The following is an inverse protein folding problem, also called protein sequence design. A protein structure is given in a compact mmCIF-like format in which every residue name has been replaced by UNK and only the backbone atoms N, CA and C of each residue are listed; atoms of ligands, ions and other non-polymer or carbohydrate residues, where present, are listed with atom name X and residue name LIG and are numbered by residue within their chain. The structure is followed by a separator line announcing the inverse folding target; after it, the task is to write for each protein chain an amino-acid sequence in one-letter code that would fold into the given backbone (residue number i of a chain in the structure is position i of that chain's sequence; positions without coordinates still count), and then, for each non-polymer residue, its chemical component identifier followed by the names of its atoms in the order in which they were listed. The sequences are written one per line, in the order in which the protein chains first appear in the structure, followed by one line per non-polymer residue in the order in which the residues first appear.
data_IF_031052251817
#
_entry.id   IF_031052251817
#
_cell.length_a   1.000
_cell.length_b   1.000
_cell.length_c   1.000
_cell.angle_alpha   90.00
_cell.angle_beta   90.00
_cell.angle_gamma   90.00
#
_symmetry.space_group_name_H-M   'P 1'
#
loop_
_entity.id
_entity.type
_entity.pdbx_description
1 polymer ?
#
# COMPACT_ATOMS: atom_id res chain seq x y z
N UNK A 1 -74.24 -8.79 -33.30
CA UNK A 1 -73.37 -9.64 -32.08
C UNK A 1 -73.69 -9.06 -30.83
N UNK A 2 -74.55 -9.72 -29.71
CA UNK A 2 -74.90 -8.81 -28.70
C UNK A 2 -73.45 -8.52 -27.81
N UNK A 3 -73.75 -7.59 -27.08
CA UNK A 3 -72.39 -7.07 -26.31
C UNK A 3 -72.13 -8.09 -25.04
N UNK A 4 -73.15 -8.58 -24.81
CA UNK A 4 -72.52 -10.47 -23.90
C UNK A 4 -71.46 -10.78 -24.72
N UNK A 5 -71.47 -11.49 -25.57
CA UNK A 5 -70.36 -11.85 -26.61
C UNK A 5 -69.20 -11.07 -27.23
N UNK A 6 -69.02 -10.20 -26.96
CA UNK A 6 -68.14 -9.61 -26.99
C UNK A 6 -67.26 -9.37 -25.72
N UNK A 7 -67.71 -9.48 -24.74
CA UNK A 7 -67.19 -9.38 -23.02
C UNK A 7 -66.71 -10.86 -22.99
N UNK A 8 -67.94 -11.77 -23.19
CA UNK A 8 -67.06 -13.35 -23.05
C UNK A 8 -66.00 -13.25 -24.08
N UNK A 9 -65.64 -13.16 -25.08
CA UNK A 9 -64.38 -13.24 -26.21
C UNK A 9 -63.34 -12.33 -25.96
N UNK A 10 -63.55 -10.96 -24.74
CA UNK A 10 -62.34 -10.98 -24.57
C UNK A 10 -61.88 -11.26 -23.45
N UNK A 11 -62.97 -11.90 -22.41
CA UNK A 11 -62.22 -12.71 -21.08
C UNK A 11 -61.47 -13.59 -21.33
N UNK A 12 -62.36 -14.31 -22.56
CA UNK A 12 -61.79 -15.84 -23.05
C UNK A 12 -59.63 -15.55 -23.05
N UNK A 13 -59.88 -14.00 -24.22
CA UNK A 13 -58.53 -13.95 -24.97
C UNK A 13 -57.47 -14.03 -23.53
N UNK A 14 -57.95 -12.92 -22.66
CA UNK A 14 -57.06 -12.66 -21.36
C UNK A 14 -56.66 -13.99 -20.76
N UNK A 15 -57.87 -15.25 -20.58
CA UNK A 15 -57.17 -16.47 -19.97
C UNK A 15 -56.34 -17.26 -20.59
N UNK A 16 -56.36 -17.10 -21.88
CA UNK A 16 -55.57 -17.79 -22.68
C UNK A 16 -54.06 -16.96 -22.81
N UNK A 17 -54.27 -15.97 -23.03
CA UNK A 17 -52.75 -15.33 -22.56
C UNK A 17 -51.99 -15.88 -21.10
N UNK A 18 -52.89 -15.88 -19.99
CA UNK A 18 -52.45 -15.88 -18.91
C UNK A 18 -51.40 -17.76 -18.70
N UNK A 19 -52.59 -18.45 -19.30
CA UNK A 19 -52.32 -20.07 -19.83
C UNK A 19 -50.88 -20.52 -20.09
N UNK A 20 -50.88 -19.52 -21.41
CA UNK A 20 -49.24 -19.95 -21.94
C UNK A 20 -48.12 -18.84 -21.06
N UNK A 21 -47.99 -18.21 -20.12
CA UNK A 21 -47.25 -17.38 -19.62
C UNK A 21 -47.06 -18.22 -18.57
N UNK A 22 -47.79 -18.60 -17.44
CA UNK A 22 -47.65 -19.40 -16.85
C UNK A 22 -47.14 -20.66 -16.90
N UNK A 23 -47.16 -21.64 -17.85
CA UNK A 23 -46.03 -22.88 -18.77
C UNK A 23 -44.66 -22.43 -19.26
N UNK A 24 -44.66 -21.01 -19.52
CA UNK A 24 -43.57 -20.56 -19.82
C UNK A 24 -42.54 -20.50 -18.48
N UNK A 25 -43.06 -20.11 -17.52
CA UNK A 25 -42.66 -19.63 -16.34
C UNK A 25 -42.50 -21.34 -15.33
N UNK A 26 -43.03 -22.03 -15.58
CA UNK A 26 -42.81 -23.51 -15.11
C UNK A 26 -41.73 -24.14 -15.74
N UNK A 27 -41.65 -24.27 -17.03
CA UNK A 27 -40.87 -24.72 -17.62
C UNK A 27 -39.47 -24.23 -17.35
N UNK A 28 -39.40 -23.21 -17.46
CA UNK A 28 -37.58 -21.97 -16.64
C UNK A 28 -37.64 -22.20 -15.87
N UNK A 29 -38.20 -22.60 -14.74
CA UNK A 29 -38.18 -22.95 -13.39
C UNK A 29 -37.52 -24.34 -13.27
N UNK A 30 -38.23 -24.87 -13.96
CA UNK A 30 -37.76 -26.61 -13.97
C UNK A 30 -35.97 -26.47 -14.44
N UNK A 31 -35.94 -25.85 -15.67
CA UNK A 31 -34.53 -25.81 -16.46
C UNK A 31 -33.47 -25.21 -15.41
N UNK A 32 -33.77 -24.07 -14.87
CA UNK A 32 -33.39 -23.40 -13.89
C UNK A 32 -32.48 -24.25 -12.21
N UNK A 33 -33.92 -25.10 -12.09
CA UNK A 33 -33.52 -25.75 -11.13
C UNK A 33 -32.55 -27.43 -11.78
N UNK A 34 -32.34 -27.37 -12.17
CA UNK A 34 -31.34 -28.37 -13.18
C UNK A 34 -30.29 -28.29 -13.07
N UNK A 35 -29.92 -26.82 -13.47
CA UNK A 35 -28.42 -26.22 -13.45
C UNK A 35 -28.30 -25.73 -11.61
N UNK A 36 -29.29 -25.66 -11.14
CA UNK A 36 -28.79 -25.63 -9.69
C UNK A 36 -28.30 -26.33 -8.83
N UNK A 37 -28.93 -28.06 -9.17
CA UNK A 37 -29.22 -29.09 -8.86
C UNK A 37 -27.62 -29.66 -9.38
N UNK A 38 -27.36 -29.25 -10.52
CA UNK A 38 -25.43 -29.86 -11.01
C UNK A 38 -24.70 -28.73 -10.22
N UNK A 39 -25.15 -27.66 -10.09
CA UNK A 39 -24.62 -26.55 -9.35
C UNK A 39 -23.63 -27.18 -8.26
N UNK A 40 -24.60 -27.43 -7.76
CA UNK A 40 -24.83 -27.93 -5.94
C UNK A 40 -23.60 -29.03 -5.46
N UNK A 41 -24.13 -30.02 -7.09
CA UNK A 41 -23.29 -31.60 -7.01
C UNK A 41 -21.92 -31.35 -7.89
N UNK A 42 -21.82 -30.09 -7.89
CA UNK A 42 -20.37 -29.70 -8.31
C UNK A 42 -19.61 -28.81 -7.22
N UNK A 43 -20.20 -28.26 -6.65
CA UNK A 43 -19.40 -27.48 -5.23
C UNK A 43 -19.41 -29.12 -3.92
N UNK A 44 -20.20 -29.91 -3.56
CA UNK A 44 -19.62 -30.83 -2.99
C UNK A 44 -18.70 -31.77 -3.61
N UNK A 45 -18.34 -31.84 -4.65
CA UNK A 45 -17.25 -32.16 -5.27
C UNK A 45 -15.52 -31.51 -5.44
N UNK A 46 -16.03 -30.13 -4.68
CA UNK A 46 -14.97 -29.21 -4.88
C UNK A 46 -14.79 -28.31 -6.21
N UNK A 47 -15.48 -29.10 -6.94
CA UNK A 47 -15.54 -28.39 -8.57
C UNK A 47 -15.98 -27.11 -8.48
N UNK A 48 -15.69 -26.25 -8.07
CA UNK A 48 -15.80 -24.83 -7.52
C UNK A 48 -15.56 -23.97 -9.31
N UNK A 49 -15.02 -24.00 -9.93
CA UNK A 49 -14.91 -23.00 -11.52
C UNK A 49 -15.95 -23.58 -12.25
N UNK A 50 -16.33 -25.15 -11.74
CA UNK A 50 -17.82 -25.54 -13.17
C UNK A 50 -18.45 -25.30 -12.16
N UNK A 51 -18.91 -25.36 -10.90
CA UNK A 51 -20.34 -24.59 -10.05
C UNK A 51 -20.30 -23.41 -10.20
N UNK A 52 -19.57 -22.62 -10.70
CA UNK A 52 -19.64 -21.45 -10.69
C UNK A 52 -20.27 -21.02 -12.06
N UNK A 53 -19.72 -21.53 -12.76
CA UNK A 53 -20.36 -21.79 -14.21
C UNK A 53 -21.20 -22.09 -14.33
N UNK A 54 -21.78 -23.32 -13.96
CA UNK A 54 -23.67 -23.69 -13.48
C UNK A 54 -24.35 -22.66 -13.24
N UNK A 55 -23.78 -22.00 -12.22
CA UNK A 55 -24.95 -20.99 -11.27
C UNK A 55 -24.84 -19.45 -12.49
N UNK A 56 -23.77 -19.47 -13.00
CA UNK A 56 -23.74 -18.07 -13.93
C UNK A 56 -25.00 -18.70 -15.41
N UNK A 57 -25.57 -19.61 -16.00
CA UNK A 57 -26.09 -20.07 -16.68
C UNK A 57 -27.39 -20.03 -16.35
N UNK A 58 -27.95 -20.03 -14.87
CA UNK A 58 -29.05 -19.79 -13.93
C UNK A 58 -29.17 -18.20 -14.09
N UNK A 59 -27.91 -17.23 -13.62
CA UNK A 59 -28.21 -16.02 -13.33
C UNK A 59 -28.08 -15.20 -15.12
N UNK A 60 -27.86 -16.17 -15.95
CA UNK A 60 -28.22 -15.46 -17.19
C UNK A 60 -28.69 -15.93 -18.11
N UNK A 61 -29.28 -16.45 -17.99
CA UNK A 61 -30.46 -17.17 -18.79
C UNK A 61 -31.90 -17.49 -18.12
N UNK A 62 -31.60 -17.87 -17.15
CA UNK A 62 -33.21 -17.97 -16.23
C UNK A 62 -33.31 -16.56 -15.18
N UNK A 63 -33.41 -15.36 -15.13
CA UNK A 63 -33.55 -14.24 -14.72
C UNK A 63 -34.57 -13.72 -13.72
N UNK A 64 -36.12 -14.52 -14.20
CA UNK A 64 -37.29 -14.50 -13.98
C UNK A 64 -37.66 -15.68 -12.53
N UNK A 65 -36.73 -16.15 -12.87
CA UNK A 65 -36.92 -17.48 -11.66
C UNK A 65 -36.32 -17.39 -10.47
N UNK A 66 -37.01 -18.01 -9.70
CA UNK A 66 -36.54 -18.20 -7.86
C UNK A 66 -35.00 -18.13 -7.42
N UNK A 67 -34.09 -18.68 -8.37
CA UNK A 67 -33.15 -19.18 -8.36
C UNK A 67 -32.20 -18.35 -8.29
N UNK A 68 -32.60 -17.09 -9.07
CA UNK A 68 -31.76 -15.89 -9.82
C UNK A 68 -30.62 -15.36 -9.05
N UNK A 69 -31.48 -14.37 -7.90
CA UNK A 69 -30.95 -14.61 -6.84
C UNK A 69 -29.91 -15.12 -6.15
N UNK A 70 -30.20 -16.07 -5.66
CA UNK A 70 -28.77 -17.36 -5.47
C UNK A 70 -27.86 -17.46 -6.31
N UNK A 71 -28.35 -17.88 -7.63
CA UNK A 71 -27.52 -17.99 -8.71
C UNK A 71 -26.42 -16.94 -8.87
N UNK A 72 -26.97 -15.80 -8.83
CA UNK A 72 -26.08 -14.68 -9.10
C UNK A 72 -24.82 -14.52 -7.94
N UNK A 73 -25.26 -14.62 -7.00
CA UNK A 73 -24.62 -14.69 -5.38
C UNK A 73 -23.60 -15.73 -5.70
N UNK A 74 -24.09 -16.89 -5.81
CA UNK A 74 -22.78 -18.21 -6.34
C UNK A 74 -22.14 -18.26 -7.26
N UNK A 75 -22.44 -17.66 -8.39
CA UNK A 75 -21.65 -17.54 -9.51
C UNK A 75 -20.70 -16.60 -9.20
N UNK A 76 -20.77 -15.46 -8.19
CA UNK A 76 -19.74 -14.06 -7.45
C UNK A 76 -18.70 -14.83 -6.83
N UNK A 77 -19.42 -16.27 -6.00
CA UNK A 77 -18.45 -16.24 -4.48
C UNK A 77 -17.72 -17.60 -5.19
N UNK A 78 -18.21 -18.26 -5.79
CA UNK A 78 -17.59 -19.34 -5.87
C UNK A 78 -16.16 -19.40 -6.78
N UNK A 79 -16.52 -17.92 -7.87
CA UNK A 79 -15.24 -17.72 -8.58
C UNK A 79 -14.01 -16.75 -7.51
N UNK A 80 -14.06 -16.81 -6.37
CA UNK A 80 -12.86 -16.49 -5.63
C UNK A 80 -13.61 -17.04 -4.23
N UNK A 81 -13.31 -18.16 -4.25
CA UNK A 81 -13.25 -19.57 -3.38
C UNK A 81 -12.01 -19.86 -3.31
N UNK A 82 -11.37 -19.91 -1.97
CA UNK A 82 -10.17 -19.57 -1.22
C UNK A 82 -9.74 -21.45 -2.04
N UNK A 83 -10.20 -22.26 -2.43
CA UNK A 83 -10.14 -23.92 -3.01
C UNK A 83 -10.57 -23.89 -4.45
N UNK A 84 -10.80 -22.74 -5.20
CA UNK A 84 -10.66 -22.79 -6.37
C UNK A 84 -9.55 -22.58 -6.80
N UNK A 85 -8.87 -23.36 -7.74
CA UNK A 85 -7.54 -23.43 -8.67
C UNK A 85 -7.73 -22.65 -9.48
N UNK A 86 -8.62 -22.29 -10.24
CA UNK A 86 -9.25 -21.12 -11.32
C UNK A 86 -9.69 -19.84 -10.78
N UNK A 87 -9.07 -19.08 -9.67
CA UNK A 87 -10.27 -17.89 -9.31
C UNK A 87 -10.08 -16.94 -10.42
N UNK A 88 -11.07 -16.15 -10.74
CA UNK A 88 -11.33 -14.87 -11.18
C UNK A 88 -12.06 -14.22 -10.64
N UNK A 89 -11.05 -13.17 -10.03
CA UNK A 89 -11.60 -11.62 -9.36
C UNK A 89 -12.37 -10.81 -10.57
N UNK A 90 -11.93 -10.91 -11.43
CA UNK A 90 -12.89 -9.97 -12.86
C UNK A 90 -14.64 -10.34 -12.75
N UNK A 91 -14.67 -11.68 -13.09
CA UNK A 91 -15.69 -12.35 -12.92
C UNK A 91 -16.42 -12.28 -11.58
N UNK A 92 -15.96 -12.54 -10.57
CA UNK A 92 -16.52 -12.30 -9.38
C UNK A 92 -17.22 -10.92 -8.73
N UNK A 93 -15.83 -9.77 -9.40
CA UNK A 93 -16.93 -8.57 -9.49
C UNK A 93 -17.92 -7.94 -10.15
N UNK A 94 -18.11 -8.73 -11.43
CA UNK A 94 -18.79 -8.53 -12.40
C UNK A 94 -20.30 -9.04 -11.46
N UNK A 95 -20.32 -10.24 -10.93
CA UNK A 95 -21.39 -10.87 -10.40
C UNK A 95 -21.99 -10.30 -9.28
N UNK A 96 -20.81 -9.66 -7.73
CA UNK A 96 -21.59 -9.07 -6.98
C UNK A 96 -21.61 -7.65 -7.42
N UNK A 97 -21.09 -6.59 -8.41
CA UNK A 97 -22.24 -5.41 -8.90
C UNK A 97 -23.71 -6.24 -9.86
N UNK A 98 -23.77 -7.05 -10.03
CA UNK A 98 -24.97 -7.29 -10.38
C UNK A 98 -25.92 -7.49 -9.00
N UNK A 99 -24.99 -8.51 -8.41
CA UNK A 99 -26.03 -8.87 -7.17
C UNK A 99 -26.50 -7.46 -6.26
N UNK A 100 -25.89 -6.55 -6.33
CA UNK A 100 -25.75 -5.11 -5.51
C UNK A 100 -27.42 -4.73 -6.24
N UNK A 101 -27.45 -4.73 -7.32
CA UNK A 101 -28.62 -4.18 -8.49
C UNK A 101 -30.08 -4.97 -7.70
N UNK A 102 -29.76 -6.27 -7.39
CA UNK A 102 -31.01 -6.88 -7.12
C UNK A 102 -31.74 -6.27 -5.50
N UNK A 103 -32.65 -6.55 -5.39
CA UNK A 103 -33.77 -6.79 -4.30
C UNK A 103 -32.95 -7.52 -2.85
N UNK A 104 -32.32 -6.32 -1.75
CA UNK A 104 -31.22 -7.11 -0.85
C UNK A 104 -31.71 -6.56 0.36
N UNK A 105 -32.02 -7.31 1.32
CA UNK A 105 -31.89 -7.22 2.55
C UNK A 105 -30.62 -6.27 3.07
N UNK A 106 -30.37 -5.16 3.99
CA UNK A 106 -29.69 -4.70 4.42
C UNK A 106 -28.37 -5.60 4.92
N UNK A 107 -28.39 -6.90 5.69
CA UNK A 107 -27.67 -7.54 5.41
C UNK A 107 -26.95 -8.28 4.51
N UNK A 108 -27.49 -8.99 3.35
CA UNK A 108 -27.29 -9.02 2.16
C UNK A 108 -26.41 -7.68 1.07
N UNK A 109 -26.77 -6.26 1.51
CA UNK A 109 -26.16 -5.53 0.92
C UNK A 109 -25.09 -5.33 1.91
N UNK A 110 -24.63 -5.58 2.42
CA UNK A 110 -23.23 -4.92 3.82
C UNK A 110 -22.27 -6.26 3.30
N UNK A 111 -22.64 -7.73 3.02
CA UNK A 111 -21.92 -8.42 2.84
C UNK A 111 -21.26 -8.62 1.51
N UNK A 112 -22.33 -8.28 0.01
CA UNK A 112 -22.16 -7.83 -0.85
C UNK A 112 -21.39 -7.08 -1.00
N UNK A 113 -21.24 -5.63 -0.37
CA UNK A 113 -20.72 -4.28 -0.89
C UNK A 113 -19.12 -4.54 0.06
N UNK A 114 -18.78 -5.45 1.03
CA UNK A 114 -17.99 -5.88 1.64
C UNK A 114 -17.09 -6.95 0.93
N UNK A 115 -17.66 -7.84 0.09
CA UNK A 115 -17.05 -8.43 -1.10
C UNK A 115 -16.43 -7.74 -2.14
N UNK A 116 -17.05 -7.09 -2.15
CA UNK A 116 -16.79 -5.81 -3.96
C UNK A 116 -15.25 -5.30 -3.21
N UNK A 117 -15.31 -4.63 -1.90
CA UNK A 117 -14.88 -3.87 -1.69
C UNK A 117 -13.18 -4.96 -1.38
N UNK A 118 -13.46 -5.63 -0.34
CA UNK A 118 -11.93 -7.34 -0.41
C UNK A 118 -11.43 -7.22 -2.36
N UNK A 119 -12.31 -7.45 -3.24
CA UNK A 119 -12.14 -8.68 -4.38
C UNK A 119 -10.88 -6.55 -5.38
N UNK A 120 -11.57 -5.44 -5.07
CA UNK A 120 -11.26 -4.42 -5.67
C UNK A 120 -10.07 -4.26 -5.01
N UNK A 121 -9.45 -4.37 -3.64
CA UNK A 121 -8.30 -4.43 -3.10
C UNK A 121 -7.31 -5.13 -3.42
N UNK A 122 -7.74 -6.48 -3.63
CA UNK A 122 -6.97 -7.12 -4.58
C UNK A 122 -6.46 -7.09 -5.64
N UNK A 123 -7.57 -6.45 -6.82
CA UNK A 123 -7.13 -6.25 -8.00
C UNK A 123 -6.20 -4.44 -8.02
N UNK A 124 -6.12 -3.95 -7.20
CA UNK A 124 -5.17 -2.93 -6.54
C UNK A 124 -3.55 -3.33 -5.94
N UNK A 125 -3.82 -4.26 -5.49
CA UNK A 125 -2.48 -4.73 -5.18
C UNK A 125 -1.71 -5.53 -5.85
N UNK A 126 -2.45 -6.30 -6.56
CA UNK A 126 -1.68 -7.12 -7.79
C UNK A 126 -0.84 -6.05 -8.88
N UNK A 127 -2.00 -4.94 -9.18
CA UNK A 127 -1.19 -3.73 -9.87
C UNK A 127 -0.22 -3.07 -9.53
N UNK A 128 -0.15 -2.67 -7.83
CA UNK A 128 0.73 -2.07 -7.17
C UNK A 128 2.18 -2.77 -7.51
N UNK A 129 1.85 -4.82 -7.35
CA UNK A 129 2.83 -5.60 -7.20
C UNK A 129 3.70 -5.60 -9.10
N UNK A 130 2.58 -5.37 -9.63
CA UNK A 130 3.00 -5.58 -10.73
C UNK A 130 4.05 -4.25 -11.33
N UNK A 131 3.27 -3.08 -10.98
CA UNK A 131 4.52 -2.01 -11.37
C UNK A 131 6.17 -2.19 -10.47
N UNK A 132 5.70 -2.72 -9.18
CA UNK A 132 7.23 -2.92 -8.66
C UNK A 132 8.50 -3.80 -9.10
N UNK A 133 7.04 -5.40 -9.78
CA UNK A 133 8.21 -6.35 -10.30
C UNK A 133 9.07 -5.56 -11.77
N UNK A 134 7.97 -4.82 -11.84
CA UNK A 134 8.41 -3.73 -13.40
C UNK A 134 10.01 -3.09 -13.41
N UNK A 135 9.84 -2.27 -12.09
CA UNK A 135 11.18 -1.12 -11.84
C UNK A 135 11.84 -2.29 -11.18
N UNK A 136 11.85 -3.47 -10.76
CA UNK A 136 13.03 -4.22 -9.95
C UNK A 136 13.50 -4.42 -11.71
N UNK A 137 12.80 -5.02 -12.19
CA UNK A 137 13.60 -5.69 -13.50
C UNK A 137 14.93 -4.47 -14.23
N UNK A 138 13.88 -2.97 -14.54
CA UNK A 138 15.15 -2.40 -14.78
C UNK A 138 15.54 -1.84 -14.04
N UNK A 139 15.70 -1.82 -12.72
CA UNK A 139 16.86 -1.55 -12.10
C UNK A 139 17.71 -2.83 -11.93
N UNK A 140 17.94 -3.74 -12.10
CA UNK A 140 18.54 -5.08 -12.83
C UNK A 140 19.36 -4.67 -13.43
N UNK A 141 18.54 -4.51 -14.60
CA UNK A 141 18.82 -4.34 -15.89
C UNK A 141 20.48 -2.99 -15.73
N UNK A 142 19.50 -1.79 -15.38
CA UNK A 142 20.66 -1.25 -15.42
C UNK A 142 22.11 -1.52 -13.97
N UNK A 143 22.07 -2.27 -13.09
CA UNK A 143 23.09 -2.62 -12.38
C UNK A 143 23.94 -3.70 -13.07
N UNK A 144 23.10 -4.34 -13.90
CA UNK A 144 24.53 -5.44 -14.79
C UNK A 144 24.87 -4.38 -15.87
N UNK A 145 24.29 -3.39 -16.25
CA UNK A 145 24.73 -2.63 -17.38
C UNK A 145 25.77 -2.28 -16.41
N UNK A 146 26.21 -1.09 -15.46
CA UNK A 146 26.79 -0.57 -14.90
C UNK A 146 28.38 -1.81 -14.30
N UNK A 147 27.86 -2.89 -13.94
CA UNK A 147 28.74 -3.74 -14.17
C UNK A 147 29.90 -4.18 -14.52
N UNK A 148 29.07 -4.12 -16.45
CA UNK A 148 29.56 -4.45 -17.79
C UNK A 148 30.28 -3.18 -17.62
N UNK A 149 29.89 -2.05 -17.59
CA UNK A 149 31.06 -0.71 -17.98
C UNK A 149 31.99 -0.83 -17.38
N UNK A 150 32.01 -0.60 -15.18
CA UNK A 150 32.93 -0.88 -14.89
C UNK A 150 33.99 -1.71 -15.12
N UNK A 151 33.02 -3.46 -15.36
CA UNK A 151 34.34 -4.22 -16.21
C UNK A 151 35.24 -4.03 -17.20
N UNK A 152 34.83 -3.37 -18.16
CA UNK A 152 35.20 -2.06 -19.37
C UNK A 152 36.18 -1.67 -19.08
N UNK A 153 36.01 -0.66 -17.89
CA UNK A 153 36.80 0.69 -17.45
C UNK A 153 38.11 0.28 -16.86
N UNK A 154 37.73 -0.72 -16.34
CA UNK A 154 38.84 -1.69 -14.95
C UNK A 154 39.87 -1.74 -16.06
N UNK A 155 39.91 -3.12 -17.39
CA UNK A 155 40.58 -3.15 -18.28
C UNK A 155 41.18 -2.04 -18.90
N UNK A 156 40.45 -1.41 -19.33
CA UNK A 156 41.06 0.05 -20.50
C UNK A 156 41.78 0.86 -19.44
N UNK A 157 42.12 0.85 -17.91
CA UNK A 157 43.06 1.23 -16.86
C UNK A 157 43.94 0.99 -17.07
N UNK A 158 43.96 -0.96 -17.08
CA UNK A 158 45.35 -1.98 -16.98
C UNK A 158 45.96 -1.52 -18.33
N UNK A 159 45.08 -1.36 -19.32
CA UNK A 159 46.28 -1.49 -20.31
C UNK A 159 46.90 0.06 -20.47
N UNK A 160 46.68 1.56 -19.89
CA UNK A 160 47.09 2.83 -19.95
C UNK A 160 48.09 2.49 -18.78
N UNK A 161 48.03 1.86 -17.67
CA UNK A 161 49.23 1.61 -16.83
C UNK A 161 50.21 0.88 -17.37
N UNK A 162 50.01 -0.03 -18.56
CA UNK A 162 50.96 -1.21 -19.19
C UNK A 162 51.64 0.14 -19.85
N UNK A 163 50.99 0.51 -20.93
CA UNK A 163 51.91 1.51 -21.58
C UNK A 163 52.27 2.89 -21.29
N UNK A 164 51.79 3.22 -20.02
CA UNK A 164 53.02 4.34 -19.27
C UNK A 164 53.81 3.60 -18.64
N UNK A 165 54.11 2.35 -18.07
CA UNK A 165 54.97 1.52 -17.94
C UNK A 165 55.75 1.17 -18.97
N UNK A 166 55.54 0.88 -19.61
CA UNK A 166 56.73 1.06 -21.25
C UNK A 166 57.24 1.96 -21.78
N UNK A 167 56.79 3.53 -21.78
CA UNK A 167 57.12 4.74 -22.33
C UNK A 167 58.13 5.58 -20.89
N UNK A 168 57.85 4.71 -19.71
CA UNK A 168 58.58 5.20 -18.85
C UNK A 168 59.91 3.91 -19.06
N UNK A 169 60.16 3.06 -19.46
CA UNK A 169 60.97 2.26 -19.68
C UNK A 169 61.93 2.81 -21.01
N UNK A 170 61.27 3.05 -21.86
CA UNK A 170 61.62 3.66 -23.08
C UNK A 170 62.32 5.01 -22.76
N UNK A 171 62.02 5.66 -22.01
CA UNK A 171 62.37 7.32 -21.45
C UNK A 171 63.76 7.20 -21.00
N UNK A 172 64.05 5.99 -20.19
CA UNK A 172 65.13 5.83 -19.28
C UNK A 172 66.17 5.26 -20.09
N UNK A 173 65.59 4.61 -21.17
CA UNK A 173 67.04 3.57 -22.05
C UNK A 173 67.40 5.19 -22.91
N UNK A 174 66.70 6.59 -23.39
CA UNK A 174 66.85 7.50 -24.57
C UNK A 174 68.11 8.65 -23.19
N UNK A 175 67.16 8.27 -21.71
CA UNK A 175 68.19 9.26 -20.97
C UNK A 175 69.84 8.52 -20.88
N UNK A 176 69.61 7.22 -20.92
CA UNK A 176 71.37 6.31 -20.57
C UNK A 176 72.24 6.67 -21.84
N UNK A 177 71.39 6.61 -23.23
CA UNK A 177 72.07 6.62 -24.63
C UNK A 177 72.52 8.13 -24.49
N UNK A 178 71.56 9.36 -24.10
CA UNK A 178 72.02 11.05 -24.13
C UNK A 178 72.95 10.80 -23.17
N UNK A 179 73.14 10.38 -21.95
CA UNK A 179 74.48 9.91 -20.86
C UNK A 179 75.36 9.30 -21.33
N UNK A 180 75.57 8.36 -22.40
CA UNK A 180 76.65 7.94 -22.81
C UNK A 180 77.12 8.91 -23.50
N UNK A 181 76.25 9.67 -24.85
CA UNK A 181 76.98 10.92 -25.51
C UNK A 181 77.60 12.07 -25.20
N UNK A 182 76.79 12.42 -24.06
CA UNK A 182 77.88 12.77 -23.97
C UNK A 182 79.09 12.72 -23.08
N UNK A 183 79.08 11.25 -22.47
CA UNK A 183 80.33 10.95 -21.52
C UNK A 183 81.86 10.88 -22.94
N UNK A 184 81.02 10.38 -23.83
CA UNK A 184 81.83 9.95 -25.15
C UNK A 184 82.10 11.10 -25.89
N UNK A 185 81.81 12.53 -25.71
CA UNK A 185 81.87 13.77 -26.39
C UNK A 185 82.88 14.44 -25.12
N UNK A 186 83.28 13.95 -24.02
CA UNK A 186 84.25 14.75 -22.74
C UNK A 186 85.06 13.85 -23.30
N UNK A 187 85.49 12.61 -22.81
CA UNK A 187 86.77 11.69 -23.23
C UNK A 187 87.17 11.63 -24.77
N UNK A 188 86.68 12.46 -25.54
CA UNK A 188 87.27 13.01 -26.88
C UNK A 188 87.93 14.18 -26.68
N UNK A 189 87.67 14.92 -25.77
CA UNK A 189 88.31 16.52 -25.38
C UNK A 189 89.08 16.47 -23.71
N UNK A 190 90.34 15.38 -23.68
CA UNK A 190 90.96 15.43 -22.41
C UNK A 190 92.40 16.76 -23.46
N UNK A 191 92.29 17.57 -23.84
CA UNK A 191 93.24 18.61 -24.36
C UNK A 191 93.20 19.95 -24.02
N UNK A 192 93.54 20.73 -23.22
CA UNK A 192 94.07 22.10 -22.45
C UNK A 192 92.85 22.88 -22.61
N UNK A 193 92.97 24.10 -21.43
CA UNK A 193 91.89 24.44 -20.85
C UNK A 193 92.11 26.57 -21.39
N UNK A 194 90.78 26.94 -21.11
CA UNK A 194 91.04 27.94 -20.10
C UNK A 194 89.54 29.20 -21.06
N UNK A 195 88.73 29.11 -19.37
CA UNK A 195 88.15 30.30 -19.13
C UNK A 195 86.72 31.41 -20.17
N UNK A 196 85.94 31.48 -19.84
CA UNK A 196 85.22 32.56 -19.26
C UNK A 196 84.43 33.21 -20.39
N UNK A 197 83.03 33.29 -20.59
CA UNK A 197 81.79 35.14 -19.87
C UNK A 197 80.57 34.55 -19.78
N UNK A 198 80.54 35.18 -18.95
CA UNK A 198 79.08 35.27 -18.16
C UNK A 198 78.02 35.46 -19.42
N UNK A 199 76.53 35.27 -19.33
CA UNK A 199 75.25 35.81 -19.03
C UNK A 199 74.33 34.92 -18.88
N UNK A 200 73.22 35.69 -17.55
CA UNK A 200 72.39 35.37 -17.14
C UNK A 200 70.94 36.42 -17.88
N UNK A 201 70.05 35.88 -18.18
CA UNK A 201 69.00 36.49 -17.25
C UNK A 201 67.88 36.39 -16.51
N UNK A 202 67.81 36.19 -15.13
CA UNK A 202 66.66 36.62 -14.70
C UNK A 202 65.00 36.19 -14.54
N UNK A 203 64.74 35.26 -14.16
CA UNK A 203 63.46 35.16 -13.71
C UNK A 203 62.22 36.58 -12.97
N UNK A 204 61.24 36.62 -13.55
CA UNK A 204 60.10 37.35 -13.06
C UNK A 204 58.67 36.54 -12.28
N UNK A 205 58.23 35.53 -11.41
CA UNK A 205 57.23 35.64 -10.98
C UNK A 205 55.61 35.83 -11.49
N UNK A 206 54.60 35.53 -11.13
CA UNK A 206 53.46 35.47 -11.19
C UNK A 206 52.41 36.40 -11.57
N UNK A 207 50.77 36.18 -12.46
CA UNK A 207 50.53 36.87 -11.84
C UNK A 207 48.95 36.34 -12.57
N UNK A 208 47.85 35.48 -12.04
CA UNK A 208 46.75 35.27 -12.09
C UNK A 208 45.51 36.02 -13.12
N UNK A 209 44.55 34.83 -14.20
CA UNK A 209 43.61 35.55 -14.79
C UNK A 209 42.36 35.61 -13.88
N UNK A 210 41.48 36.50 -13.98
CA UNK A 210 40.21 37.07 -13.79
C UNK A 210 39.68 37.63 -14.69
N UNK A 211 38.16 37.20 -14.79
CA UNK A 211 36.96 37.61 -15.23
C UNK A 211 37.14 38.37 -16.62
N UNK A 212 35.84 38.31 -17.80
CA UNK A 212 34.71 38.16 -17.68
C UNK A 212 34.27 37.78 -19.18
N UNK A 213 33.44 37.05 -19.85
CA UNK A 213 32.37 37.37 -19.90
C UNK A 213 30.99 36.22 -21.09
N UNK A 214 30.32 35.93 -20.28
CA UNK A 214 29.04 35.22 -20.80
C UNK A 214 28.71 34.44 -22.06
N UNK A 215 28.06 33.33 -21.69
CA UNK A 215 26.42 33.19 -21.96
C UNK A 215 26.18 31.74 -22.23
N UNK A 216 25.35 31.40 -21.35
CA UNK A 216 24.44 30.21 -21.46
C UNK A 216 23.05 30.79 -20.65
N UNK A 217 21.59 30.57 -20.96
CA UNK A 217 20.56 31.00 -21.81
C UNK A 217 19.41 31.14 -20.13
N UNK A 218 18.92 31.95 -19.99
CA UNK A 218 17.82 32.00 -19.09
C UNK A 218 16.50 31.47 -19.94
N UNK A 219 16.32 30.62 -19.47
CA UNK A 219 14.64 30.31 -20.00
C UNK A 219 13.74 30.62 -19.23
N UNK A 220 12.63 31.41 -19.60
CA UNK A 220 11.18 32.37 -19.15
C UNK A 220 10.50 32.11 -18.78
N UNK A 221 10.05 32.76 -17.17
CA UNK A 221 8.58 32.50 -16.57
C UNK A 221 7.71 32.46 -17.67
N UNK A 222 6.64 32.04 -17.57
CA UNK A 222 5.39 32.24 -17.75
C UNK A 222 4.46 32.53 -16.84
N UNK A 223 4.07 33.99 -17.77
CA UNK A 223 3.23 35.31 -17.01
C UNK A 223 1.40 34.80 -16.51
N UNK A 224 1.08 34.66 -15.65
CA UNK A 224 0.18 34.77 -15.19
C UNK A 224 -1.39 35.61 -15.92
N UNK A 225 -1.95 35.01 -16.06
CA UNK A 225 -3.49 35.67 -16.52
C UNK A 225 -4.82 35.76 -16.12
N UNK A 226 -4.95 36.76 -15.65
CA UNK A 226 -5.97 37.43 -14.80
C UNK A 226 -7.20 37.79 -15.97
N UNK A 227 -8.45 36.80 -15.00
CA UNK A 227 -9.68 37.78 -15.72
C UNK A 227 -10.43 37.25 -14.77
N UNK A 228 -11.17 38.74 -14.91
CA UNK A 228 -12.40 39.44 -13.76
C UNK A 228 -13.59 38.13 -13.83
N UNK A 229 -14.30 38.02 -12.80
CA UNK A 229 -15.96 38.09 -12.80
C UNK A 229 -16.46 38.45 -11.50
N UNK A 230 -17.01 39.63 -11.38
CA UNK A 230 -18.28 40.10 -11.13
C UNK A 230 -18.70 39.65 -9.74
N UNK A 231 -19.68 40.58 -9.23
CA UNK A 231 -20.49 40.96 -7.55
C UNK A 231 -21.62 41.16 -7.79
N UNK A 232 -22.96 40.15 -7.77
CA UNK A 232 -23.78 40.31 -6.20
C UNK A 232 -25.02 39.93 -7.35
N UNK A 233 -26.49 39.42 -6.67
CA UNK A 233 -26.38 39.94 -5.26
C UNK A 233 -27.17 38.16 -4.34
N UNK A 234 -27.52 38.90 -3.31
CA UNK A 234 -28.56 37.47 -2.75
C UNK A 234 -29.89 37.43 -2.95
N UNK A 235 -30.50 36.37 -3.07
CA UNK A 235 -31.79 36.50 -2.50
C UNK A 235 -32.51 35.17 -1.46
N UNK A 236 -32.70 35.78 -0.39
CA UNK A 236 -33.07 34.98 0.58
C UNK A 236 -34.26 34.09 0.38
N UNK A 237 -34.74 32.63 0.50
CA UNK A 237 -35.88 32.16 0.85
C UNK A 237 -35.83 30.98 1.92
N UNK A 238 -36.83 30.95 2.88
CA UNK A 238 -36.41 30.13 3.79
C UNK A 238 -36.98 28.41 3.74
N UNK A 239 -36.00 27.61 4.65
CA UNK A 239 -36.69 26.61 4.33
C UNK A 239 -36.63 26.30 6.20
N UNK A 240 -37.88 26.23 6.94
CA UNK A 240 -37.88 25.16 7.76
C UNK A 240 -37.40 23.88 8.50
N UNK A 241 -36.92 23.50 9.70
CA UNK A 241 -35.89 22.70 10.39
C UNK A 241 -36.78 21.40 9.75
N UNK A 242 -36.04 20.17 9.48
CA UNK A 242 -36.22 19.15 9.94
C UNK A 242 -34.79 18.73 10.23
N UNK A 243 -34.46 18.00 11.67
CA UNK A 243 -33.09 17.55 12.12
C UNK A 243 -33.01 16.11 11.94
N UNK A 244 -31.77 15.69 11.01
CA UNK A 244 -31.22 14.93 11.22
C UNK A 244 -29.62 15.08 11.07
N UNK A 245 -28.99 14.88 12.51
CA UNK A 245 -27.47 15.36 12.59
C UNK A 245 -26.60 13.73 12.62
N UNK A 246 -26.63 13.87 11.04
CA UNK A 246 -25.38 13.26 10.70
C UNK A 246 -23.84 14.03 11.19
N UNK A 247 -23.35 13.97 11.87
CA UNK A 247 -21.99 14.61 11.96
C UNK A 247 -21.12 14.18 10.76
N UNK A 248 -21.53 14.71 9.92
CA UNK A 248 -20.12 15.35 8.71
C UNK A 248 -19.14 15.41 9.53
N UNK A 249 -18.38 14.82 9.96
CA UNK A 249 -16.81 15.32 10.27
C UNK A 249 -16.25 16.05 9.10
N UNK A 250 -16.18 17.15 9.12
CA UNK A 250 -15.00 18.10 8.10
C UNK A 250 -14.01 17.45 8.35
N UNK A 251 -12.76 17.29 7.29
CA UNK A 251 -11.88 16.73 7.08
C UNK A 251 -10.55 18.11 8.08
N UNK A 252 -10.39 17.60 9.21
CA UNK A 252 -9.31 18.54 10.07
C UNK A 252 -8.14 18.25 9.62
N UNK A 253 -7.47 19.25 8.87
CA UNK A 253 -6.56 19.34 8.08
C UNK A 253 -5.19 19.36 8.60
N UNK A 254 -4.84 19.12 9.64
CA UNK A 254 -4.13 19.19 10.73
C UNK A 254 -3.41 17.80 12.04
N UNK A 255 -4.75 16.94 11.80
CA UNK A 255 -4.04 15.60 12.31
C UNK A 255 -2.92 14.50 11.87
N UNK A 256 -2.20 14.86 12.25
CA UNK A 256 -1.24 13.32 11.84
C UNK A 256 -1.76 12.14 12.21
N UNK A 257 -2.05 11.50 11.47
CA UNK A 257 -2.22 9.88 11.54
C UNK A 257 -1.26 9.26 11.17
N UNK A 258 -1.32 7.84 12.05
CA UNK A 258 -0.78 6.84 12.13
C UNK A 258 -1.15 5.54 11.93
N UNK A 259 -1.86 5.34 10.77
CA UNK A 259 -2.81 4.05 10.70
C UNK A 259 -2.23 3.02 10.55
N UNK A 260 -0.41 2.65 10.38
CA UNK A 260 -0.08 1.48 9.86
C UNK A 260 0.62 1.42 10.90
N UNK A 261 0.92 -0.17 11.06
CA UNK A 261 1.68 -1.16 11.80
C UNK A 261 2.57 -2.60 11.40
N UNK A 262 3.03 -3.44 12.34
CA UNK A 262 3.71 -4.49 11.67
C UNK A 262 2.98 -5.42 12.55
N UNK A 263 2.64 -6.42 11.93
CA UNK A 263 1.78 -7.48 12.43
C UNK A 263 2.98 -8.73 12.30
N UNK A 264 3.47 -9.05 13.44
CA UNK A 264 4.73 -10.07 13.88
C UNK A 264 4.00 -11.64 14.38
N UNK A 265 3.19 -11.03 14.67
CA UNK A 265 2.49 -12.74 15.52
C UNK A 265 0.96 -12.72 15.37
N UNK A 266 0.39 -13.66 15.88
CA UNK A 266 -1.24 -14.05 16.01
C UNK A 266 -0.83 -15.54 17.26
N UNK A 267 -1.40 -14.90 18.68
CA UNK A 267 -1.08 -16.33 19.41
C UNK A 267 -2.99 -16.42 19.68
N UNK A 268 -2.98 -17.79 20.21
CA UNK A 268 -4.24 -18.36 20.42
C UNK A 268 -4.60 -17.53 22.11
N UNK A 269 -3.44 -17.99 22.75
CA UNK A 269 -3.24 -17.34 24.48
C UNK A 269 -3.10 -16.13 24.47
N UNK A 270 -3.69 -15.34 25.12
CA UNK A 270 -3.44 -14.15 25.44
C UNK A 270 -1.90 -13.55 25.97
N UNK A 271 -1.61 -14.80 26.98
CA UNK A 271 -0.26 -14.55 28.04
C UNK A 271 1.08 -15.08 26.95
N UNK A 272 0.78 -15.46 25.98
CA UNK A 272 1.76 -15.93 25.07
C UNK A 272 1.59 -14.77 24.14
N UNK A 273 0.74 -13.76 23.51
CA UNK A 273 1.00 -12.65 23.17
C UNK A 273 1.94 -11.60 23.79
N UNK A 274 1.40 -11.52 24.99
CA UNK A 274 2.13 -10.65 26.12
C UNK A 274 3.67 -10.63 25.92
N UNK A 275 3.89 -12.01 26.75
CA UNK A 275 5.18 -12.69 26.51
C UNK A 275 6.05 -11.83 25.52
N UNK A 276 5.54 -12.34 23.81
CA UNK A 276 6.63 -11.67 22.66
C UNK A 276 6.30 -10.28 22.89
N UNK A 277 5.49 -9.66 23.45
CA UNK A 277 5.27 -7.84 23.48
C UNK A 277 6.17 -7.78 24.18
N UNK A 278 6.39 -8.00 25.17
CA UNK A 278 7.34 -7.72 26.54
C UNK A 278 8.81 -8.29 25.93
N UNK A 279 8.97 -8.83 25.47
CA UNK A 279 10.80 -9.19 24.55
C UNK A 279 10.44 -8.00 23.57
N UNK A 280 9.80 -7.67 22.80
CA UNK A 280 10.07 -6.60 21.52
C UNK A 280 10.37 -5.30 22.64
N UNK A 281 9.85 -5.17 23.43
CA UNK A 281 9.49 -3.83 23.93
C UNK A 281 10.85 -3.83 24.87
N UNK A 282 11.47 -4.69 25.29
CA UNK A 282 12.78 -4.76 25.96
C UNK A 282 13.66 -4.45 24.92
N UNK A 283 13.51 -4.92 23.47
CA UNK A 283 14.36 -4.71 22.70
C UNK A 283 14.08 -2.92 21.94
N UNK A 284 13.42 -2.32 22.83
CA UNK A 284 13.39 -0.87 22.23
C UNK A 284 12.32 -0.72 21.31
N UNK A 285 11.53 -1.88 20.84
CA UNK A 285 10.09 -1.77 19.95
C UNK A 285 9.14 -0.76 20.59
N UNK A 286 7.90 -0.34 20.02
CA UNK A 286 6.77 0.27 20.32
C UNK A 286 5.59 -0.86 19.87
N UNK A 287 5.21 -1.67 21.14
CA UNK A 287 4.62 -2.74 20.85
C UNK A 287 3.14 -2.53 21.57
N UNK A 288 2.09 -2.91 20.50
CA UNK A 288 0.89 -3.22 21.16
C UNK A 288 -0.35 -4.82 20.84
N UNK A 289 -0.30 -5.21 21.70
CA UNK A 289 -1.31 -6.30 21.24
C UNK A 289 -3.08 -6.27 21.50
N UNK A 290 -3.27 -6.51 19.73
CA UNK A 290 -4.83 -6.33 19.38
C UNK A 290 -5.72 -7.29 19.43
N UNK A 291 -7.01 -8.03 20.31
CA UNK A 291 -7.62 -8.98 20.27
C UNK A 291 -8.78 -9.02 19.14
N UNK A 292 -8.47 -9.98 18.82
CA UNK A 292 -9.58 -10.30 17.28
C UNK A 292 -10.08 -12.08 17.37
N UNK A 293 -11.70 -11.52 17.61
CA UNK A 293 -12.28 -13.06 17.52
C UNK A 293 -12.57 -13.27 16.40
N UNK A 294 -12.12 -14.53 15.53
CA UNK A 294 -12.81 -14.76 14.20
C UNK A 294 -13.23 -16.12 14.35
N UNK A 295 -14.21 -15.61 13.24
CA UNK A 295 -15.80 -16.75 13.47
C UNK A 295 -14.76 -17.99 12.91
N UNK A 296 -15.72 -19.17 14.10
CA UNK A 296 -15.09 -20.48 13.55
C UNK A 296 -13.75 -20.96 14.05
N UNK A 297 -12.73 -19.95 14.69
CA UNK A 297 -11.44 -19.52 14.90
C UNK A 297 -11.20 -19.14 16.23
N UNK A 298 -12.28 -18.83 17.01
CA UNK A 298 -11.97 -18.49 18.25
C UNK A 298 -11.46 -16.99 18.50
N UNK A 299 -10.99 -16.56 19.83
CA UNK A 299 -10.01 -15.90 20.23
C UNK A 299 -8.28 -15.14 19.93
N UNK A 300 -8.22 -14.62 19.12
CA UNK A 300 -6.59 -14.36 18.58
C UNK A 300 -6.14 -12.91 19.03
N UNK A 301 -4.54 -13.03 19.42
CA UNK A 301 -3.94 -11.89 20.11
C UNK A 301 -2.73 -11.65 18.94
N UNK A 302 -2.94 -10.45 18.40
CA UNK A 302 -2.35 -10.15 17.28
C UNK A 302 -1.16 -9.23 17.77
N UNK A 303 0.42 -9.44 17.76
CA UNK A 303 1.64 -8.63 17.94
C UNK A 303 1.84 -7.72 17.16
N UNK A 304 1.77 -6.31 17.35
CA UNK A 304 1.75 -5.50 16.38
C UNK A 304 2.82 -4.54 17.00
N UNK A 305 3.65 -4.08 16.15
CA UNK A 305 4.89 -3.24 16.29
C UNK A 305 4.85 -1.44 15.52
N UNK A 306 5.27 -0.58 15.73
CA UNK A 306 5.75 0.46 15.39
C UNK A 306 4.56 0.92 14.89
N UNK A 307 4.72 2.64 14.59
CA UNK A 307 3.64 3.72 14.21
C UNK A 307 4.18 4.22 13.49
N UNK A 308 3.69 4.06 12.16
CA UNK A 308 3.74 4.54 10.56
C UNK A 308 3.12 5.18 9.97
N UNK A 309 3.34 6.70 9.53
CA UNK A 309 2.06 7.49 8.64
C UNK A 309 1.95 6.86 7.41
N UNK A 310 3.01 6.47 7.05
CA UNK A 310 2.73 5.54 5.11
C UNK A 310 2.90 3.97 5.20
N UNK A 311 2.63 3.41 4.31
CA UNK A 311 2.63 2.00 4.35
C UNK A 311 3.96 2.13 4.05
N UNK A 312 5.21 2.63 2.93
CA UNK A 312 6.11 2.70 2.46
C UNK A 312 7.03 2.57 3.83
N UNK A 313 6.71 3.53 4.58
CA UNK A 313 7.64 3.17 6.14
C UNK A 313 7.57 2.03 7.07
N UNK A 314 6.58 2.08 6.97
CA UNK A 314 5.99 0.24 7.80
C UNK A 314 6.99 -0.85 6.69
N UNK A 315 6.57 -0.65 5.56
CA UNK A 315 7.19 -1.55 4.71
C UNK A 315 8.47 -1.70 4.63
N UNK A 316 9.76 -0.83 4.89
CA UNK A 316 10.69 -0.34 5.16
C UNK A 316 11.26 -0.68 6.29
N UNK A 317 10.43 -1.08 7.20
CA UNK A 317 10.33 -1.09 9.29
C UNK A 317 10.34 -2.66 9.30
N UNK A 318 9.07 -2.75 8.18
CA UNK A 318 9.04 -4.49 8.28
C UNK A 318 10.32 -5.41 7.72
N UNK A 319 11.08 -4.98 6.62
CA UNK A 319 12.31 -5.85 6.50
C UNK A 319 13.15 -5.79 7.15
N UNK A 320 13.62 -4.74 8.06
CA UNK A 320 14.45 -4.69 9.30
C UNK A 320 13.68 -5.93 10.66
N UNK A 321 12.54 -6.01 10.97
CA UNK A 321 12.31 -6.91 11.50
C UNK A 321 12.27 -8.13 10.99
N UNK A 322 11.94 -8.69 9.55
CA UNK A 322 12.56 -9.52 9.07
C UNK A 322 14.09 -10.46 9.34
N UNK A 323 15.34 -9.48 9.33
CA UNK A 323 16.16 -9.67 9.56
C UNK A 323 16.37 -9.83 10.81
N UNK A 324 15.52 -9.46 11.67
CA UNK A 324 15.44 -9.87 13.25
C UNK A 324 15.10 -11.01 13.97
N UNK A 325 14.69 -12.19 12.69
CA UNK A 325 14.02 -13.44 12.75
C UNK A 325 12.36 -13.23 12.58
N UNK A 326 11.77 -12.00 12.66
CA UNK A 326 10.60 -12.09 12.26
C UNK A 326 10.14 -12.37 10.37
N UNK A 327 9.97 -13.48 10.51
CA UNK A 327 10.28 -14.01 8.42
C UNK A 327 8.85 -13.69 8.71
N UNK A 328 7.31 -13.29 9.10
CA UNK A 328 6.55 -13.58 8.83
C UNK A 328 5.68 -11.76 8.88
N UNK A 329 6.77 -10.85 9.55
CA UNK A 329 6.87 -9.65 9.66
C UNK A 329 5.61 -9.09 8.55
N UNK A 330 4.55 -8.54 8.34
CA UNK A 330 3.87 -7.86 7.09
C UNK A 330 3.03 -6.53 7.72
N UNK A 331 2.90 -5.32 7.06
CA UNK A 331 2.25 -4.26 7.41
C UNK A 331 0.45 -4.33 7.20
N UNK A 332 0.07 -3.84 8.63
CA UNK A 332 -1.61 -4.16 8.81
C UNK A 332 -1.65 -2.44 8.77
N UNK A 333 -3.15 -2.27 8.77
CA UNK A 333 -3.66 -0.57 9.28
C UNK A 333 -4.84 -1.22 9.98
N UNK A 334 -5.04 -0.98 11.65
CA UNK A 334 -5.68 -0.77 12.36
C UNK A 334 -5.78 0.15 13.00
N UNK A 335 -7.03 1.33 12.03
CA UNK A 335 -6.21 3.14 12.21
C UNK A 335 -6.84 3.53 13.46
N UNK A 336 -8.05 2.71 14.02
CA UNK A 336 -8.75 3.15 15.42
C UNK A 336 -7.71 2.84 16.64
N UNK A 337 -8.25 3.78 17.83
CA UNK A 337 -7.12 3.25 18.81
C UNK A 337 -8.31 4.14 20.15
N UNK A 338 -8.36 4.21 21.42
CA UNK A 338 -8.58 4.88 22.85
C UNK A 338 -7.49 5.40 22.94
N UNK A 339 -8.32 7.24 22.80
CA UNK A 339 -6.79 7.71 23.55
C UNK A 339 -7.33 8.07 24.60
N UNK A 340 -6.55 8.23 26.36
CA UNK A 340 -6.48 8.73 27.28
C UNK A 340 -6.60 10.30 27.58
N UNK A 341 -5.78 10.73 26.76
CA UNK A 341 -5.32 11.87 26.72
C UNK A 341 -4.35 12.29 26.39
N UNK A 342 -3.79 13.89 25.96
CA UNK A 342 -2.44 14.37 25.98
C UNK A 342 -1.39 14.87 27.26
N UNK A 343 -0.73 14.32 27.43
CA UNK A 343 0.64 14.78 28.44
C UNK A 343 1.71 15.25 28.31
N UNK A 344 1.98 16.18 29.09
CA UNK A 344 3.63 16.60 29.01
C UNK A 344 4.37 16.54 29.85
N UNK A 345 4.06 15.76 30.90
CA UNK A 345 4.91 15.33 32.30
C UNK A 345 5.04 13.82 31.77
N UNK A 346 6.76 13.50 31.97
CA UNK A 346 7.07 11.88 31.35
C UNK A 346 6.55 11.28 32.32
N UNK A 347 7.48 11.77 34.01
CA UNK A 347 6.85 11.27 35.14
C UNK A 347 5.03 10.30 35.36
N UNK A 348 4.21 11.18 34.91
CA UNK A 348 3.13 10.78 35.31
C UNK A 348 2.28 9.78 34.07
N UNK A 349 3.05 10.07 32.70
CA UNK A 349 2.83 9.32 31.21
C UNK A 349 3.57 8.15 32.14
N UNK A 350 4.45 8.08 32.32
CA UNK A 350 5.22 6.48 32.36
C UNK A 350 4.54 5.90 33.65
N UNK A 351 4.15 6.89 34.13
CA UNK A 351 3.26 5.65 35.71
C UNK A 351 1.94 5.21 35.26
N UNK A 352 1.08 6.08 34.76
CA UNK A 352 -0.04 5.80 34.08
C UNK A 352 0.18 4.42 32.95
N UNK A 353 1.38 4.85 31.85
CA UNK A 353 1.49 3.69 31.08
C UNK A 353 1.70 2.29 31.87
N UNK A 354 2.48 2.22 32.81
CA UNK A 354 2.98 1.24 33.93
C UNK A 354 1.22 0.54 34.24
N UNK A 355 0.70 1.59 34.66
CA UNK A 355 -0.33 0.67 35.38
C UNK A 355 -1.25 0.27 34.31
N UNK A 356 -1.64 1.09 33.72
CA UNK A 356 -2.44 0.54 31.92
C UNK A 356 -1.55 -1.33 31.39
N UNK A 357 -0.84 -1.32 31.83
CA UNK A 357 -0.03 -2.37 31.05
C UNK A 357 -0.02 -3.61 32.30
N UNK A 358 -0.23 -2.99 33.43
CA UNK A 358 -0.29 -4.03 34.75
C UNK A 358 -1.47 -4.50 34.50
N UNK A 359 -2.88 -3.48 34.34
CA UNK A 359 -4.29 -3.77 33.82
C UNK A 359 -4.25 -4.54 32.25
N UNK A 360 -3.20 -5.35 32.26
CA UNK A 360 -3.26 -5.59 30.84
C UNK A 360 -3.80 -5.08 29.19
N UNK A 361 -3.92 -3.71 29.81
CA UNK A 361 -3.84 -2.91 28.62
C UNK A 361 -3.02 -2.89 27.64
N UNK A 362 -2.86 -2.73 26.03
CA UNK A 362 -2.05 -2.51 25.60
C UNK A 362 -1.56 -1.08 25.24
N UNK A 363 -1.17 -0.12 26.29
CA UNK A 363 -1.29 1.25 26.31
C UNK A 363 0.38 1.52 25.24
N UNK A 364 0.19 2.62 24.77
CA UNK A 364 1.34 3.29 24.53
C UNK A 364 1.70 4.88 23.65
N UNK A 365 3.09 5.37 23.57
CA UNK A 365 2.74 6.59 23.60
C UNK A 365 3.11 7.56 21.95
N UNK A 366 2.30 8.28 21.86
CA UNK A 366 2.40 9.18 20.46
C UNK A 366 2.92 10.31 20.53
N UNK A 367 4.25 10.72 19.83
CA UNK A 367 4.29 12.65 20.04
C UNK A 367 3.16 13.03 19.50
N UNK A 368 2.56 14.40 20.56
CA UNK A 368 1.55 15.08 19.40
C UNK A 368 2.11 16.56 18.59
N UNK A 369 1.96 16.57 16.99
CA UNK A 369 3.16 17.32 17.19
C UNK A 369 2.08 18.96 16.84
N UNK A 370 0.69 18.58 16.64
CA UNK A 370 0.45 20.09 17.00
C UNK A 370 0.57 20.97 17.82
N UNK A 371 0.99 20.25 19.03
CA UNK A 371 1.86 20.83 20.56
C UNK A 371 3.40 20.37 21.11
N UNK A 372 4.15 20.24 20.05
CA UNK A 372 5.46 20.12 20.29
C UNK A 372 6.31 19.41 21.18
N UNK A 373 5.37 19.72 22.59
CA UNK A 373 5.92 19.23 23.93
C UNK A 373 4.68 18.53 24.66
N UNK A 374 4.09 17.68 23.98
CA UNK A 374 2.55 16.63 24.52
C UNK A 374 2.66 15.52 23.79
N UNK A 375 2.49 14.42 24.15
CA UNK A 375 2.72 12.86 24.07
C UNK A 375 1.07 12.88 24.53
N UNK A 376 0.49 11.66 23.56
CA UNK A 376 -0.87 10.96 23.48
C UNK A 376 -0.76 9.95 24.16
N UNK A 377 -1.40 9.72 24.98
CA UNK A 377 -1.53 8.16 25.65
C UNK A 377 -2.58 7.29 24.86
N UNK A 378 -2.13 6.35 24.31
CA UNK A 378 -3.08 5.61 23.78
C UNK A 378 -3.35 4.24 24.01
N UNK A 379 -4.55 3.84 23.77
CA UNK A 379 -4.65 2.16 24.13
C UNK A 379 -5.03 1.45 23.27
N UNK A 380 -4.46 0.45 22.58
CA UNK A 380 -4.82 -0.86 21.59
C UNK A 380 -4.70 -0.52 20.34
N UNK A 381 -5.16 -1.15 19.13
CA UNK A 381 -5.06 -0.62 17.51
C UNK A 381 -5.88 -1.44 17.52
N UNK A 382 -6.78 -1.12 16.76
CA UNK A 382 -8.25 -1.91 16.26
C UNK A 382 -8.85 -1.20 14.90
N UNK A 383 -9.45 -2.79 14.01
CA UNK A 383 -9.98 -2.46 12.73
C UNK A 383 -10.71 -1.50 12.47
N UNK A 384 -11.57 -1.67 13.84
CA UNK A 384 -12.84 -1.25 13.57
C UNK A 384 -13.58 -0.32 15.11
N UNK A 385 -14.50 0.80 14.47
CA UNK A 385 -14.44 1.80 15.80
C UNK A 385 -15.31 1.28 16.86
N UNK A 386 -16.07 0.43 16.43
CA UNK A 386 -17.33 -0.95 17.35
C UNK A 386 -16.03 -1.52 18.20
N UNK A 387 -15.00 -1.64 17.85
CA UNK A 387 -14.02 -2.34 18.87
C UNK A 387 -13.02 -1.93 20.09
N UNK A 388 -12.82 -0.59 19.38
CA UNK A 388 -12.50 0.60 20.60
C UNK A 388 -13.10 1.02 21.25
N UNK A 389 -14.55 1.62 20.62
CA UNK A 389 -15.72 1.33 21.41
C UNK A 389 -15.91 0.37 22.84
N UNK A 390 -15.86 -0.59 22.31
CA UNK A 390 -15.74 -1.56 23.69
C UNK A 390 -14.97 -1.32 24.84
N UNK A 391 -13.03 -1.14 24.19
CA UNK A 391 -12.03 -0.74 25.42
C UNK A 391 -12.87 0.33 25.81
N UNK A 392 -12.90 1.47 25.50
CA UNK A 392 -13.37 2.94 25.66
C UNK A 392 -14.26 2.52 27.10
N UNK A 393 -15.36 1.96 26.53
CA UNK A 393 -16.47 1.68 27.46
C UNK A 393 -15.84 0.67 28.87
N UNK A 394 -14.55 -0.25 28.71
CA UNK A 394 -13.60 -0.75 30.01
C UNK A 394 -13.25 0.05 30.66
N UNK A 395 -11.90 1.33 30.41
CA UNK A 395 -11.70 1.91 30.57
C UNK A 395 -12.39 3.01 31.73
N UNK A 396 -13.67 3.64 30.77
CA UNK A 396 -14.77 4.59 31.42
C UNK A 396 -15.24 3.84 32.70
N UNK A 397 -15.65 2.68 32.92
CA UNK A 397 -15.59 1.87 34.22
C UNK A 397 -14.31 2.03 35.19
N UNK A 398 -13.47 2.42 34.83
CA UNK A 398 -11.57 2.11 35.54
C UNK A 398 -11.92 3.56 35.76
N UNK A 399 -12.56 4.39 35.71
CA UNK A 399 -12.59 5.81 35.57
C UNK A 399 -12.03 6.97 35.12
N UNK A 400 -11.84 6.63 33.64
CA UNK A 400 -11.27 7.40 32.76
C UNK A 400 -11.93 7.22 31.96
N UNK A 401 -11.71 9.20 31.55
CA UNK A 401 -12.53 9.98 30.39
C UNK A 401 -11.73 9.54 29.10
N UNK A 402 -12.10 8.16 28.15
CA UNK A 402 -11.47 7.67 27.21
C UNK A 402 -12.25 8.38 26.11
N UNK A 403 -11.33 8.57 24.84
CA UNK A 403 -11.87 8.85 23.37
C UNK A 403 -11.51 7.85 22.35
N UNK A 404 -12.67 7.26 21.61
CA UNK A 404 -12.25 6.63 20.57
C UNK A 404 -12.18 7.54 19.29
N UNK A 405 -10.71 7.63 18.71
CA UNK A 405 -9.77 8.54 17.92
C UNK A 405 -9.39 7.96 16.54
N UNK A 406 -9.25 8.15 15.54
CA UNK A 406 -8.47 7.60 14.59
C UNK A 406 -6.79 7.84 14.77
N UNK A 407 -5.96 7.11 14.88
CA UNK A 407 -4.76 7.11 15.26
C UNK A 407 -3.74 8.05 14.31
#
# INVERSE_FOLDING_TARGET
MKIRNIIIIILCFFMTSCLSTIRGSEESELKARDFMDRAAALEKTEAYHQAAQEYAMVAEYYPSTSYHKLAVWKAASLNIHPANPEINYAVALNWLKAYLKLPLSPAEKETATFYVSMVERVNNLQAELSSVVEEKNRLLEITQKQSSDIESDTKRREELEADLAHAWDELKKMKAVDVRMHRSGVEKSVGQPSQSVQKAPKTKSVGQPSQSVQKAPKTKSVGQLSQSVQKAPETKSDKRKTTSQSRQYAPVKNQEFYPYMIQVGSYKSKEDSIREAMILRDKGDSVCVSHARIAGKGDWYRVLVGFYRTPEEAQKAALELKNREYHHAFVVRPPFTVELGSFSDDEKLKKLKTYLISKEYSAYSLPNRATKNRIRLLVGAFWTEKKAETIAKDLQKEGFKPKVVRR
#
